data_IF_783839965706
#
_entry.id   IF_783839965706
#
_cell.length_a   1.000
_cell.length_b   1.000
_cell.length_c   1.000
_cell.angle_alpha   90.00
_cell.angle_beta   90.00
_cell.angle_gamma   90.00
#
_symmetry.space_group_name_H-M   'P 1'
#
loop_
_entity.id
_entity.type
_entity.pdbx_description
1 polymer ?
#
# COMPACT_ATOMS: atom_id res chain seq x y z
N UNK A 1 -23.17 22.93 -1.03
CA UNK A 1 -22.86 21.71 -0.01
C UNK A 1 -21.52 21.21 -0.88
N UNK A 2 -20.52 22.12 0.52
CA UNK A 2 -19.43 21.01 -0.37
C UNK A 2 -19.19 19.27 0.13
N UNK A 3 -19.72 18.37 -1.06
CA UNK A 3 -19.53 17.49 -0.62
C UNK A 3 -17.71 16.94 -0.30
N UNK A 4 -17.22 16.34 1.62
CA UNK A 4 -16.56 16.05 1.90
C UNK A 4 -15.55 14.83 1.13
N UNK A 5 -14.17 14.82 0.59
CA UNK A 5 -13.75 14.41 -0.41
C UNK A 5 -13.22 13.22 0.32
N UNK A 6 -13.22 11.54 0.01
CA UNK A 6 -13.16 10.87 0.88
C UNK A 6 -11.94 10.21 0.74
N UNK A 7 -11.08 10.24 2.06
CA UNK A 7 -9.80 10.06 1.55
C UNK A 7 -9.23 8.47 1.15
N UNK A 8 -8.53 7.97 0.55
CA UNK A 8 -7.46 7.27 -0.11
C UNK A 8 -6.04 6.44 0.40
N UNK A 9 -6.42 5.67 1.21
CA UNK A 9 -4.61 5.35 1.36
C UNK A 9 -4.36 4.02 0.45
N UNK A 10 -3.10 4.16 -0.10
CA UNK A 10 -2.47 2.83 -0.50
C UNK A 10 -2.29 2.13 1.04
N UNK A 11 -2.83 0.95 1.08
CA UNK A 11 -2.85 -0.36 2.17
C UNK A 11 -1.57 -1.55 1.15
N UNK A 12 -0.23 -1.64 1.47
CA UNK A 12 0.81 -2.36 1.12
C UNK A 12 0.70 -3.31 2.23
N UNK A 13 1.11 -5.13 1.75
CA UNK A 13 0.85 -5.65 2.25
C UNK A 13 2.59 -6.13 2.12
N UNK A 14 3.32 -6.85 2.56
CA UNK A 14 4.83 -7.39 2.58
C UNK A 14 4.42 -8.40 3.12
N UNK A 15 5.72 -9.48 2.87
CA UNK A 15 5.58 -10.69 2.93
C UNK A 15 5.78 -11.25 4.63
N UNK A 16 5.41 -10.91 5.20
CA UNK A 16 5.66 -11.49 6.77
C UNK A 16 4.07 -12.14 7.13
N UNK A 17 4.33 -13.37 6.41
CA UNK A 17 2.17 -14.16 6.44
C UNK A 17 2.24 -13.78 7.93
N UNK A 18 3.21 -14.47 8.74
CA UNK A 18 2.43 -14.34 10.31
C UNK A 18 1.74 -13.21 11.03
N UNK A 19 1.55 -11.77 10.51
CA UNK A 19 1.38 -10.45 11.03
C UNK A 19 -0.08 -10.08 9.69
N UNK A 20 -0.12 -11.11 8.76
CA UNK A 20 -1.04 -10.81 7.82
C UNK A 20 -2.06 -10.43 8.53
N UNK A 21 -2.69 -11.59 9.35
CA UNK A 21 -4.01 -11.46 10.18
C UNK A 21 -4.29 -9.91 10.77
N UNK A 22 -3.22 -9.68 11.56
CA UNK A 22 -3.10 -8.30 12.08
C UNK A 22 -2.93 -7.26 11.23
N UNK A 23 -2.68 -7.48 9.72
CA UNK A 23 -2.74 -6.24 8.64
C UNK A 23 -4.25 -6.13 8.59
N UNK A 24 -4.77 -7.52 8.23
CA UNK A 24 -6.04 -6.91 7.98
C UNK A 24 -7.05 -6.07 9.14
N UNK A 25 -6.40 -6.57 10.10
CA UNK A 25 -7.59 -6.03 11.12
C UNK A 25 -7.62 -4.25 11.12
N UNK A 26 -5.90 -4.50 10.95
CA UNK A 26 -5.50 -2.46 10.76
C UNK A 26 -6.29 -2.43 9.49
N UNK A 27 -6.20 -3.00 8.26
CA UNK A 27 -7.40 -2.54 7.20
C UNK A 27 -8.42 -2.08 7.76
N UNK A 28 -9.43 -3.63 8.49
CA UNK A 28 -10.70 -3.16 8.82
C UNK A 28 -11.07 -1.71 9.98
N UNK A 29 -10.03 -1.92 10.53
CA UNK A 29 -9.64 -0.24 11.24
C UNK A 29 -10.05 1.01 10.32
N UNK A 30 -9.12 0.96 9.44
CA UNK A 30 -9.01 2.37 8.35
C UNK A 30 -10.02 2.26 8.10
N UNK A 31 -11.13 1.45 7.36
CA UNK A 31 -12.20 1.65 6.71
C UNK A 31 -13.15 1.52 7.69
N UNK A 32 -13.37 1.24 8.70
CA UNK A 32 -14.31 2.03 9.65
C UNK A 32 -14.17 3.72 10.01
N UNK A 33 -13.01 3.72 9.99
CA UNK A 33 -12.70 5.32 9.86
C UNK A 33 -13.43 6.00 8.94
N UNK A 34 -13.73 5.71 7.84
CA UNK A 34 -13.95 6.40 6.57
C UNK A 34 -13.04 6.47 5.14
N UNK A 35 -11.65 5.67 6.01
CA UNK A 35 -10.86 5.79 4.64
C UNK A 35 -11.30 4.83 3.40
N UNK A 36 -11.42 5.43 2.16
CA UNK A 36 -10.99 4.21 1.25
C UNK A 36 -9.46 3.43 1.06
N UNK A 37 -9.59 2.31 0.54
CA UNK A 37 -8.34 1.55 0.44
C UNK A 37 -8.26 1.04 -0.46
N UNK A 38 -6.66 1.07 -1.31
CA UNK A 38 -6.40 0.38 -2.27
C UNK A 38 -5.34 -0.03 -2.00
N UNK A 39 -5.37 -1.50 -2.07
CA UNK A 39 -4.62 -2.55 -1.76
C UNK A 39 -3.28 -3.05 -2.94
N UNK A 40 -1.87 -3.13 -2.17
CA UNK A 40 -0.72 -3.54 -2.83
C UNK A 40 -0.29 -4.30 -2.22
N UNK A 41 0.41 -5.34 -2.82
CA UNK A 41 1.22 -6.54 -2.70
C UNK A 41 2.54 -6.42 -2.87
N UNK A 42 3.54 -7.30 -2.06
CA UNK A 42 4.55 -7.23 -2.95
C UNK A 42 4.68 -8.68 -3.44
N UNK A 43 5.70 -8.76 -3.88
CA UNK A 43 6.41 -9.77 -4.70
C UNK A 43 5.98 -11.36 -3.84
N UNK A 44 6.82 -10.91 -2.39
CA UNK A 44 6.92 -12.21 -1.70
C UNK A 44 5.13 -12.65 -1.21
N UNK A 45 4.27 -11.62 -0.87
CA UNK A 45 3.24 -11.53 -0.61
C UNK A 45 2.29 -12.22 -1.51
N UNK A 46 2.71 -12.13 -2.59
CA UNK A 46 1.76 -12.66 -3.86
C UNK A 46 2.16 -14.64 -3.81
N UNK A 47 3.19 -15.28 -2.70
CA UNK A 47 3.45 -16.67 -2.90
C UNK A 47 2.85 -17.44 -1.78
N UNK A 48 2.55 -18.62 -2.48
CA UNK A 48 1.71 -19.54 -1.15
C UNK A 48 2.69 -20.11 -0.32
N UNK A 49 2.44 -19.86 1.16
CA UNK A 49 3.29 -20.70 1.82
C UNK A 49 2.32 -21.43 2.76
N UNK A 50 3.33 -22.10 4.00
CA UNK A 50 2.61 -22.87 4.87
C UNK A 50 1.49 -22.33 5.57
N UNK A 51 1.47 -20.98 5.42
CA UNK A 51 0.87 -19.81 6.14
C UNK A 51 -0.55 -19.94 5.65
N UNK A 52 -0.99 -20.22 4.59
CA UNK A 52 -1.64 -19.63 4.12
C UNK A 52 -1.36 -19.90 2.54
N UNK A 53 -2.25 -19.49 1.44
CA UNK A 53 -2.44 -19.51 0.14
C UNK A 53 -2.42 -18.27 -0.11
N UNK A 54 -1.39 -17.28 -0.92
CA UNK A 54 -1.13 -16.11 -1.53
C UNK A 54 -3.27 -15.53 -1.81
N UNK A 55 -3.59 -16.45 -3.23
CA UNK A 55 -4.91 -16.47 -3.17
C UNK A 55 -5.60 -16.12 -2.09
N UNK A 56 -5.82 -16.81 -0.94
CA UNK A 56 -6.89 -16.41 0.09
C UNK A 56 -6.66 -15.29 0.82
N UNK A 57 -5.18 -14.65 1.29
CA UNK A 57 -4.85 -13.24 1.44
C UNK A 57 -5.81 -12.69 0.45
N UNK A 58 -5.36 -12.72 -0.98
CA UNK A 58 -5.45 -11.48 -1.89
C UNK A 58 -6.92 -11.28 -2.41
N UNK A 59 -7.75 -12.74 -2.26
CA UNK A 59 -9.27 -12.46 -1.80
C UNK A 59 -9.84 -11.73 -0.54
N UNK A 60 -9.01 -12.33 0.85
CA UNK A 60 -10.00 -11.15 1.81
C UNK A 60 -9.44 -9.67 1.55
N UNK A 61 -8.09 -9.13 0.93
CA UNK A 61 -8.20 -8.20 1.00
C UNK A 61 -9.09 -7.44 -0.06
N UNK A 62 -9.10 -7.94 -1.13
CA UNK A 62 -9.82 -7.14 -2.38
C UNK A 62 -11.30 -7.25 -1.75
N UNK A 63 -11.62 -8.25 -0.73
CA UNK A 63 -13.59 -8.08 -0.37
C UNK A 63 -13.37 -6.87 0.49
N UNK A 64 -12.10 -6.86 1.29
CA UNK A 64 -12.47 -5.57 2.36
C UNK A 64 -12.02 -4.13 1.83
N UNK A 65 -11.49 -4.79 0.59
CA UNK A 65 -11.09 -2.77 0.28
C UNK A 65 -12.15 -2.38 -1.05
N UNK A 66 -12.37 -3.16 -1.37
CA UNK A 66 -13.50 -3.26 -2.80
C UNK A 66 -13.13 -3.13 -4.26
N UNK A 67 -11.85 -3.27 -3.94
CA UNK A 67 -10.86 -2.98 -5.38
C UNK A 67 -9.84 -4.25 -5.55
N UNK A 68 -9.33 -4.39 -6.87
CA UNK A 68 -8.03 -5.25 -6.93
C UNK A 68 -7.58 -5.34 -6.30
N UNK A 69 -6.39 -5.81 -6.23
CA UNK A 69 -4.53 -5.52 -5.62
C UNK A 69 -3.96 -5.61 -6.49
N UNK A 70 -3.38 -4.31 -6.56
CA UNK A 70 -1.76 -3.78 -7.27
C UNK A 70 -0.75 -4.58 -6.56
N UNK A 71 -0.14 -5.45 -7.66
CA UNK A 71 1.08 -6.23 -7.30
C UNK A 71 1.95 -6.37 -8.95
N UNK A 72 1.83 -5.33 -9.50
CA UNK A 72 2.78 -5.12 -10.74
C UNK A 72 3.34 -3.59 -10.24
N UNK A 73 4.31 -3.55 -10.92
CA UNK A 73 5.23 -2.38 -11.11
C UNK A 73 4.29 -1.22 -12.19
N UNK A 74 3.82 -1.87 -12.98
CA UNK A 74 2.85 -0.76 -14.08
C UNK A 74 1.63 -0.64 -13.62
N UNK A 75 1.05 -1.75 -12.50
CA UNK A 75 -0.22 -1.38 -11.56
C UNK A 75 0.02 0.06 -10.58
N UNK A 76 1.17 -0.04 -9.88
CA UNK A 76 1.19 1.02 -8.52
C UNK A 76 1.65 2.20 -9.34
N UNK A 77 2.53 2.45 -10.49
CA UNK A 77 3.05 3.59 -11.43
C UNK A 77 2.56 4.74 -11.14
N UNK A 78 1.04 4.44 -11.26
CA UNK A 78 -0.16 5.72 -11.51
C UNK A 78 -0.28 6.38 -10.58
N UNK A 79 0.20 5.70 -8.99
CA UNK A 79 -0.68 6.22 -7.95
C UNK A 79 0.02 7.20 -7.50
N UNK A 80 0.61 8.25 -7.79
CA UNK A 80 0.76 9.37 -7.58
C UNK A 80 0.82 10.19 -8.45
N UNK A 81 1.31 10.46 -9.78
CA UNK A 81 1.02 11.40 -11.07
C UNK A 81 -0.57 11.20 -11.29
N UNK A 82 -1.09 10.42 -10.93
CA UNK A 82 -3.03 10.36 -10.92
C UNK A 82 -3.36 10.73 -9.45
N UNK A 83 -2.89 10.61 -8.00
CA UNK A 83 -3.16 11.19 -7.02
C UNK A 83 -4.51 10.37 -6.68
N UNK A 84 -4.18 9.14 -7.32
CA UNK A 84 -4.71 7.77 -6.69
C UNK A 84 -4.66 7.36 -4.99
N UNK A 85 -4.04 7.81 -4.45
CA UNK A 85 -4.09 7.81 -3.15
C UNK A 85 -3.12 8.89 -2.01
N UNK A 86 -3.75 8.92 -0.93
CA UNK A 86 -3.38 10.24 -0.58
C UNK A 86 -2.08 9.85 0.79
N UNK A 87 -2.40 8.33 1.29
CA UNK A 87 -0.76 8.19 1.76
C UNK A 87 -1.08 6.95 1.73
N UNK A 88 0.37 6.05 2.19
CA UNK A 88 0.37 5.28 2.20
C UNK A 88 1.01 4.29 3.39
N UNK A 89 0.29 3.21 3.91
CA UNK A 89 0.02 2.32 5.40
C UNK A 89 1.09 1.30 4.60
N UNK A 90 2.34 0.54 5.54
CA UNK A 90 2.90 -0.66 4.39
C UNK A 90 2.45 -1.36 5.91
N UNK A 91 1.79 -2.33 5.99
CA UNK A 91 1.58 -3.65 7.23
C UNK A 91 0.96 -4.97 6.53
N UNK A 92 2.33 -5.58 6.81
CA UNK A 92 3.46 -5.86 8.12
C UNK A 92 4.26 -5.13 6.83
N UNK A 93 5.39 -4.65 7.31
CA UNK A 93 7.04 -4.04 6.44
C UNK A 93 7.73 -4.98 7.46
N UNK A 94 8.56 -5.78 6.06
CA UNK A 94 9.38 -6.73 5.96
C UNK A 94 10.69 -5.84 6.45
N UNK A 95 11.72 -6.33 7.20
CA UNK A 95 12.90 -5.89 6.91
C UNK A 95 13.52 -5.03 5.91
N UNK A 96 13.60 -6.41 4.82
CA UNK A 96 13.66 -6.22 3.70
C UNK A 96 13.50 -5.07 2.48
N UNK A 97 11.63 -4.95 3.02
CA UNK A 97 11.08 -3.78 2.59
C UNK A 97 11.96 -2.39 3.01
N UNK A 98 11.95 -2.42 4.40
CA UNK A 98 11.85 -1.32 4.90
C UNK A 98 13.82 -1.22 4.51
N UNK A 99 14.85 -2.13 4.29
CA UNK A 99 16.40 -1.58 4.10
C UNK A 99 15.81 -0.66 2.22
N UNK A 100 15.11 -1.80 1.74
CA UNK A 100 15.01 -0.94 0.31
C UNK A 100 14.59 0.34 0.38
N UNK A 101 13.41 1.17 1.27
CA UNK A 101 12.90 2.23 1.46
C UNK A 101 14.20 3.35 1.83
N UNK A 102 15.37 2.83 2.84
CA UNK A 102 16.21 3.33 2.98
C UNK A 102 17.44 3.97 2.18
N UNK A 103 17.31 3.05 1.47
CA UNK A 103 18.21 2.99 0.15
C UNK A 103 16.98 4.04 -0.85
N UNK A 104 16.29 3.82 -1.02
CA UNK A 104 15.84 4.42 -2.54
C UNK A 104 15.29 3.65 -3.08
N UNK A 105 15.40 2.15 -2.95
CA UNK A 105 14.80 1.45 -4.20
C UNK A 105 13.40 1.28 -4.68
N UNK A 106 13.39 1.31 -5.88
CA UNK A 106 11.78 1.06 -6.30
C UNK A 106 11.50 -0.13 -6.98
N UNK A 107 12.51 -1.47 -7.01
CA UNK A 107 12.00 -2.77 -7.38
C UNK A 107 11.11 -3.44 -7.20
N UNK A 108 10.00 -3.08 -6.24
CA UNK A 108 8.75 -3.83 -5.66
C UNK A 108 7.48 -3.28 -6.22
N UNK A 109 5.97 -3.52 -6.16
CA UNK A 109 5.07 -2.59 -6.38
C UNK A 109 5.69 -1.80 -5.13
N UNK A 110 5.53 -2.55 -3.69
CA UNK A 110 5.81 -1.88 -2.27
C UNK A 110 6.34 -0.46 -2.16
N UNK A 111 7.78 -0.88 -2.73
CA UNK A 111 8.34 0.47 -2.62
C UNK A 111 8.10 1.59 -4.13
N UNK A 112 8.01 0.88 -5.13
CA UNK A 112 7.25 1.67 -5.94
C UNK A 112 6.11 3.26 -5.47
N UNK A 113 5.23 2.09 -4.79
CA UNK A 113 4.20 2.80 -4.68
C UNK A 113 5.03 3.51 -3.37
N UNK A 114 5.69 3.57 -2.71
CA UNK A 114 5.89 4.65 -1.73
C UNK A 114 7.02 5.62 -2.56
N UNK A 115 7.32 5.47 -3.60
CA UNK A 115 8.20 6.27 -4.19
C UNK A 115 7.45 7.37 -4.88
N UNK A 116 6.43 7.02 -5.57
CA UNK A 116 5.58 7.72 -6.87
C UNK A 116 4.78 8.56 -6.02
N UNK A 117 4.29 7.88 -4.73
CA UNK A 117 3.43 8.76 -3.93
C UNK A 117 4.40 10.22 -3.41
N UNK A 118 5.60 9.31 -2.78
CA UNK A 118 6.85 10.78 -2.28
C UNK A 118 6.80 11.74 -3.56
N UNK A 119 7.26 11.37 -4.54
CA UNK A 119 7.36 12.13 -5.76
C UNK A 119 5.94 13.39 -5.77
N UNK A 120 4.96 12.55 -6.05
CA UNK A 120 3.89 13.29 -5.92
C UNK A 120 3.98 14.25 -4.64
N UNK A 121 3.93 14.01 -3.51
CA UNK A 121 4.15 14.89 -2.75
C UNK A 121 5.11 15.84 -2.40
N UNK A 122 6.15 15.76 -2.91
CA UNK A 122 7.26 16.39 -2.96
C UNK A 122 7.06 17.38 -3.66
N UNK A 123 6.52 16.99 -5.10
CA UNK A 123 5.98 18.39 -6.19
C UNK A 123 5.14 18.94 -5.92
N UNK A 124 4.02 18.68 -4.66
CA UNK A 124 2.63 19.34 -4.40
C UNK A 124 3.18 20.09 -2.96
N UNK A 125 4.40 19.98 -2.25
CA UNK A 125 4.96 20.59 -1.11
C UNK A 125 6.25 20.93 -1.30
N UNK A 126 5.92 22.62 -0.84
CA UNK A 126 7.25 23.68 -0.78
C UNK A 126 8.02 22.70 -0.48
N UNK A 127 9.52 23.09 -1.26
CA UNK A 127 11.00 22.46 -0.73
C UNK A 127 11.36 22.74 0.70
N UNK A 128 10.67 23.44 1.33
CA UNK A 128 11.47 23.88 2.80
C UNK A 128 10.79 23.12 3.80
N UNK A 129 9.15 22.44 3.11
CA UNK A 129 8.91 21.33 4.40
C UNK A 129 9.65 19.88 4.09
N UNK A 130 10.62 19.79 3.48
CA UNK A 130 11.39 18.87 3.77
C UNK A 130 12.68 18.97 4.78
N UNK A 131 12.62 20.35 5.18
CA UNK A 131 13.77 20.26 5.98
C UNK A 131 13.68 19.70 7.33
#
# INVERSE_FOLDING_TARGET
MIEKKRRCAAFAVCGSFCTLEAALDAARALRGQGWELLPVMSFAAGQDTRFGRASGWRHQLEGLTGRPVLDTLQAVEPLGPRHLADALVIAPCTGATLARLAEGLSDTPVTLAAKSLLLSLIHISEPTRLA
#
